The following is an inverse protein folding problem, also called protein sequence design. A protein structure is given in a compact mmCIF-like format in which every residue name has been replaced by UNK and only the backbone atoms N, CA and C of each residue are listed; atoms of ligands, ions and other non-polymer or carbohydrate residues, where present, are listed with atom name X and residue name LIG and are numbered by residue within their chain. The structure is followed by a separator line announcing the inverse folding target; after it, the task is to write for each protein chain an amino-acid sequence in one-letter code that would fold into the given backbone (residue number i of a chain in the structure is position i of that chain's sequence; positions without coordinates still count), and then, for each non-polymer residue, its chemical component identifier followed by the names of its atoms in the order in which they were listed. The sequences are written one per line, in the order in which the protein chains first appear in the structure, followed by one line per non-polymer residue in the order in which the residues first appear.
data_IF_960928216959
#
_entry.id   IF_960928216959
#
_cell.length_a   1.000
_cell.length_b   1.000
_cell.length_c   1.000
_cell.angle_alpha   90.00
_cell.angle_beta   90.00
_cell.angle_gamma   90.00
#
_symmetry.space_group_name_H-M   'P 1'
#
loop_
_entity.id
_entity.type
_entity.pdbx_description
1 polymer ?
#
# COMPACT_ATOMS: atom_id res chain seq x y z
N UNK A 1 -11.64 -21.61 3.39
CA UNK A 1 -12.18 -20.03 3.35
C UNK A 1 -13.73 -20.15 3.54
N UNK A 2 -14.81 -19.74 4.13
CA UNK A 2 -16.12 -19.50 4.12
C UNK A 2 -16.43 -18.10 4.88
N UNK A 3 -17.54 -17.59 4.34
CA UNK A 3 -17.80 -16.39 4.33
C UNK A 3 -19.83 -16.51 5.12
N UNK A 4 -19.78 -15.75 5.55
CA UNK A 4 -21.16 -15.31 6.21
C UNK A 4 -21.75 -14.32 6.60
N UNK A 5 -23.12 -14.23 5.81
CA UNK A 5 -23.56 -12.64 6.05
C UNK A 5 -24.19 -13.05 7.35
N UNK A 6 -24.21 -11.74 8.36
CA UNK A 6 -24.54 -11.57 9.53
C UNK A 6 -26.10 -10.81 9.53
N UNK A 7 -27.23 -11.20 10.70
CA UNK A 7 -28.22 -10.25 10.33
C UNK A 7 -28.34 -8.68 10.37
N UNK A 8 -27.06 -8.43 10.79
CA UNK A 8 -26.64 -6.58 10.80
C UNK A 8 -26.22 -6.07 9.44
N UNK A 9 -25.98 -6.84 8.60
CA UNK A 9 -25.68 -7.08 7.18
C UNK A 9 -24.34 -6.65 6.98
N UNK A 10 -23.64 -7.41 8.14
CA UNK A 10 -22.04 -7.25 8.15
C UNK A 10 -21.45 -8.47 7.88
N UNK A 11 -20.37 -8.77 7.07
CA UNK A 11 -20.06 -10.26 6.44
C UNK A 11 -18.96 -10.75 7.51
N UNK A 12 -18.75 -12.06 8.04
CA UNK A 12 -17.67 -12.58 8.65
C UNK A 12 -16.83 -13.57 7.71
N UNK A 13 -15.40 -13.62 7.38
CA UNK A 13 -14.85 -14.71 6.38
C UNK A 13 -13.99 -14.98 7.49
N UNK A 14 -14.29 -16.40 7.97
CA UNK A 14 -13.40 -17.87 8.36
C UNK A 14 -12.13 -18.03 7.49
N UNK A 15 -11.00 -18.14 8.28
CA UNK A 15 -10.04 -18.86 7.44
C UNK A 15 -9.10 -19.84 8.96
N UNK A 16 -8.52 -20.44 7.98
CA UNK A 16 -7.49 -21.22 8.91
C UNK A 16 -6.29 -20.51 9.09
N UNK A 17 -5.38 -20.54 10.26
CA UNK A 17 -3.91 -20.13 10.35
C UNK A 17 -3.51 -20.60 8.83
N UNK A 18 -3.47 -21.42 9.08
CA UNK A 18 -2.55 -21.76 7.38
C UNK A 18 -2.54 -21.19 6.01
N UNK A 19 -3.91 -21.08 5.79
CA UNK A 19 -4.63 -20.11 5.17
C UNK A 19 -4.23 -18.83 5.35
N UNK A 20 -4.78 -18.09 6.61
CA UNK A 20 -4.16 -16.54 6.52
C UNK A 20 -2.51 -16.50 6.43
N UNK A 21 -1.81 -17.35 7.01
CA UNK A 21 -0.46 -17.28 6.87
C UNK A 21 0.05 -17.62 5.32
N UNK A 22 -0.39 -18.27 4.34
CA UNK A 22 -0.31 -18.37 2.68
C UNK A 22 -0.59 -16.88 2.36
N UNK A 23 -1.91 -16.59 2.50
CA UNK A 23 -2.52 -15.20 1.89
C UNK A 23 -1.19 -14.51 2.49
N UNK A 24 -0.63 -13.66 3.51
CA UNK A 24 0.14 -13.09 4.06
C UNK A 24 1.26 -13.08 3.42
N UNK A 25 2.14 -14.03 2.98
CA UNK A 25 3.49 -14.81 2.49
C UNK A 25 2.94 -14.66 0.93
N UNK A 26 1.71 -14.70 0.01
CA UNK A 26 1.54 -14.09 -1.27
C UNK A 26 1.94 -12.89 -1.42
N UNK A 27 0.94 -12.26 -0.41
CA UNK A 27 0.75 -10.53 -0.10
C UNK A 27 2.55 -9.87 -0.36
N UNK A 28 3.28 -10.84 0.42
CA UNK A 28 4.48 -10.18 0.82
C UNK A 28 4.85 -10.57 -0.93
N UNK A 29 5.15 -11.77 -1.49
CA UNK A 29 5.43 -12.09 -2.71
C UNK A 29 5.57 -10.65 -3.83
N UNK A 30 4.08 -10.36 -4.03
CA UNK A 30 3.46 -9.91 -4.77
C UNK A 30 4.06 -8.23 -4.88
N UNK A 31 4.04 -7.42 -3.42
CA UNK A 31 4.76 -6.54 -2.97
C UNK A 31 6.22 -6.64 -3.60
N UNK A 32 7.12 -7.79 -3.15
CA UNK A 32 8.39 -7.77 -3.65
C UNK A 32 8.54 -7.50 -5.40
N UNK A 33 7.71 -8.16 -6.24
CA UNK A 33 7.79 -8.75 -7.47
C UNK A 33 7.46 -7.30 -8.05
N UNK A 34 6.24 -6.08 -7.21
CA UNK A 34 6.01 -4.91 -7.58
C UNK A 34 7.30 -4.29 -7.73
N UNK A 35 7.62 -4.32 -6.74
CA UNK A 35 9.16 -3.21 -6.02
C UNK A 35 10.28 -3.35 -7.02
N UNK A 36 10.34 -5.10 -7.68
CA UNK A 36 11.10 -5.43 -8.77
C UNK A 36 10.98 -5.02 -9.95
N UNK A 37 9.84 -4.59 -10.36
CA UNK A 37 9.00 -4.33 -11.25
C UNK A 37 9.31 -2.66 -11.43
N UNK A 38 9.52 -2.21 -10.85
CA UNK A 38 9.75 -0.79 -10.55
C UNK A 38 11.49 -0.09 -10.78
N UNK A 39 11.76 -1.15 -9.95
CA UNK A 39 12.93 -0.57 -9.58
C UNK A 39 14.22 -1.10 -10.94
N UNK A 40 13.72 -2.34 -11.29
CA UNK A 40 14.42 -2.92 -12.53
C UNK A 40 13.66 -2.19 -13.84
N UNK A 41 12.51 -0.89 -14.07
CA UNK A 41 12.29 0.02 -14.63
C UNK A 41 13.13 1.18 -15.50
N UNK A 42 13.92 1.29 -16.17
CA UNK A 42 14.92 2.43 -16.44
C UNK A 42 14.17 3.74 -16.76
N UNK A 43 12.77 3.81 -17.05
CA UNK A 43 12.33 4.80 -17.34
C UNK A 43 11.61 5.88 -16.32
N UNK A 44 11.34 4.73 -15.19
CA UNK A 44 11.09 5.64 -13.88
C UNK A 44 12.09 6.16 -12.76
N UNK A 45 12.29 6.82 -11.66
CA UNK A 45 13.36 7.48 -11.17
C UNK A 45 13.45 6.38 -10.18
N UNK A 46 12.42 5.23 -9.75
CA UNK A 46 13.06 5.16 -8.79
C UNK A 46 14.22 3.79 -8.16
N UNK A 47 14.98 3.93 -7.42
CA UNK A 47 16.36 3.44 -7.16
C UNK A 47 15.88 1.90 -6.09
N UNK A 48 15.41 2.14 -5.07
CA UNK A 48 14.85 1.25 -4.07
C UNK A 48 13.49 1.51 -3.66
N UNK A 49 13.45 0.58 -2.66
CA UNK A 49 11.84 0.46 -1.85
C UNK A 49 12.06 -0.51 -0.44
N UNK A 50 11.87 0.36 -0.11
CA UNK A 50 11.92 -0.65 1.59
C UNK A 50 10.72 -0.54 2.36
N UNK A 51 10.46 -1.72 2.63
CA UNK A 51 9.04 -1.74 3.31
C UNK A 51 9.41 -2.18 4.78
N UNK A 52 8.25 -2.01 5.75
CA UNK A 52 8.46 -3.34 7.22
C UNK A 52 7.59 -4.15 7.45
N UNK A 53 7.49 -4.80 8.36
CA UNK A 53 7.31 -6.39 8.41
C UNK A 53 5.81 -6.21 8.33
N UNK A 54 4.96 -5.50 8.43
CA UNK A 54 3.71 -5.15 8.95
C UNK A 54 2.97 -4.42 7.77
N UNK A 55 3.96 -4.37 6.43
CA UNK A 55 3.47 -3.29 5.45
C UNK A 55 2.79 -2.32 5.59
N UNK A 56 2.96 -1.41 6.52
CA UNK A 56 2.41 -0.39 6.90
C UNK A 56 3.33 1.16 6.73
N UNK A 57 4.55 0.78 6.49
CA UNK A 57 5.38 1.80 5.76
C UNK A 57 5.97 1.46 4.51
N UNK A 58 5.98 2.30 3.90
CA UNK A 58 6.74 2.05 2.29
C UNK A 58 8.12 3.56 1.96
N UNK A 59 9.28 3.47 1.97
CA UNK A 59 10.09 4.54 1.71
C UNK A 59 10.72 4.06 -0.03
N UNK A 60 10.14 4.61 -0.80
CA UNK A 60 10.48 4.60 -2.17
C UNK A 60 11.76 5.68 -2.31
N UNK A 61 13.10 5.20 -2.27
CA UNK A 61 14.20 5.84 -2.95
C UNK A 61 13.99 6.27 -4.25
N UNK A 62 14.21 7.61 -4.54
CA UNK A 62 14.44 8.12 -5.80
C UNK A 62 15.70 9.01 -6.73
N UNK A 63 15.65 8.98 -7.72
CA UNK A 63 16.64 9.80 -8.64
C UNK A 63 16.22 11.29 -8.20
N UNK A 64 16.16 12.02 -7.35
CA UNK A 64 15.51 13.57 -7.51
C UNK A 64 15.58 14.14 -8.30
N UNK A 65 16.68 14.23 -9.04
CA UNK A 65 16.91 15.02 -10.66
C UNK A 65 15.78 14.17 -12.05
N UNK A 66 15.24 12.87 -11.40
CA UNK A 66 14.66 12.15 -12.42
C UNK A 66 12.74 12.46 -12.35
N UNK A 67 12.82 12.22 -10.46
CA UNK A 67 11.62 11.88 -9.86
C UNK A 67 10.14 13.10 -10.52
N UNK A 68 9.09 12.59 -10.50
CA UNK A 68 8.23 13.60 -11.34
C UNK A 68 7.32 12.97 -10.44
N UNK A 69 6.27 14.33 -9.39
CA UNK A 69 5.40 13.88 -8.67
C UNK A 69 4.30 12.93 -9.56
N UNK A 70 3.93 12.83 -10.61
CA UNK A 70 3.29 11.53 -11.28
C UNK A 70 3.43 10.04 -10.80
N UNK A 71 4.66 10.02 -10.59
CA UNK A 71 4.92 8.83 -9.94
C UNK A 71 4.82 8.35 -9.02
N UNK A 72 4.24 9.32 -7.96
CA UNK A 72 3.00 9.08 -6.56
C UNK A 72 2.04 7.91 -7.26
N UNK A 73 1.47 8.08 -8.55
CA UNK A 73 0.39 6.98 -8.83
C UNK A 73 0.52 5.61 -8.83
N UNK A 74 2.45 5.08 -9.24
CA UNK A 74 2.26 4.11 -9.00
C UNK A 74 2.38 3.43 -7.31
N UNK A 75 2.56 4.63 -6.50
CA UNK A 75 2.54 4.21 -5.10
C UNK A 75 1.15 3.59 -4.97
N UNK A 76 0.34 4.14 -5.50
CA UNK A 76 -1.07 3.32 -5.29
C UNK A 76 -1.16 1.98 -5.11
N UNK A 77 -0.46 1.15 -5.64
CA UNK A 77 -0.24 -0.71 -5.15
C UNK A 77 0.27 -0.44 -4.11
N UNK A 78 1.08 -0.17 -3.39
CA UNK A 78 1.76 -0.35 -2.30
C UNK A 78 0.48 0.23 -0.84
N UNK A 79 -0.33 1.41 -1.11
CA UNK A 79 -1.77 1.39 -0.38
C UNK A 79 -2.23 -0.05 -0.44
N UNK A 80 -2.80 -0.24 -1.65
CA UNK A 80 -3.91 -1.24 -2.04
C UNK A 80 -3.30 -3.17 -1.41
N UNK A 81 -1.69 -2.92 -1.61
CA UNK A 81 -0.81 -4.52 -1.31
C UNK A 81 -0.80 -4.21 0.48
N UNK A 82 -0.29 -2.95 1.26
CA UNK A 82 -0.10 -2.97 2.22
C UNK A 82 -1.96 -3.50 3.37
N UNK A 83 -2.42 -2.36 2.76
CA UNK A 83 -4.33 -2.39 3.54
C UNK A 83 -4.68 -4.01 3.17
N UNK A 84 -4.52 -4.81 2.67
CA UNK A 84 -5.05 -5.98 1.95
C UNK A 84 -4.07 -6.85 3.05
N UNK A 85 -2.61 -6.91 3.36
CA UNK A 85 -1.90 -7.54 4.42
C UNK A 85 -2.69 -6.96 5.23
N UNK A 86 -2.52 -5.85 5.95
CA UNK A 86 -2.85 -5.91 7.32
C UNK A 86 -4.49 -6.04 7.49
N UNK A 87 -5.10 -6.44 6.50
CA UNK A 87 -6.94 -6.89 6.41
C UNK A 87 -6.49 -8.42 6.86
N UNK A 88 -5.87 -8.86 5.89
CA UNK A 88 -4.93 -10.18 6.62
C UNK A 88 -5.03 -10.79 7.72
N UNK A 89 -3.72 -9.74 8.33
CA UNK A 89 -3.28 -9.45 9.49
C UNK A 89 -4.03 -9.61 10.87
N UNK A 90 -5.41 -9.35 10.52
CA UNK A 90 -6.58 -9.19 11.44
C UNK A 90 -6.36 -7.50 12.52
N UNK A 91 -5.85 -6.77 11.19
CA UNK A 91 -5.94 -5.30 11.76
C UNK A 91 -7.52 -4.94 12.02
N UNK A 92 -7.52 -4.07 12.55
CA UNK A 92 -9.16 -3.38 12.91
C UNK A 92 -8.96 -2.37 11.28
N UNK A 93 -10.60 -2.37 10.75
CA UNK A 93 -10.48 -1.60 9.93
C UNK A 93 -10.33 0.13 9.85
N UNK A 94 -10.46 0.41 11.37
CA UNK A 94 -10.57 1.93 11.53
C UNK A 94 -8.82 2.36 11.72
N UNK A 95 -8.06 1.38 12.12
CA UNK A 95 -6.49 1.31 12.45
C UNK A 95 -5.78 0.81 10.73
N UNK A 96 -6.52 0.13 9.73
CA UNK A 96 -5.77 -0.01 8.39
C UNK A 96 -5.34 1.67 7.64
N UNK A 97 -4.10 1.58 7.97
CA UNK A 97 -3.51 2.85 6.72
C UNK A 97 -1.93 2.45 6.31
N UNK A 98 -1.35 2.45 5.02
CA UNK A 98 -0.56 2.55 4.76
C UNK A 98 0.19 4.27 4.24
N UNK A 99 1.16 4.15 4.61
CA UNK A 99 2.13 5.46 4.89
C UNK A 99 3.33 5.20 3.69
N UNK A 100 3.29 5.62 2.59
CA UNK A 100 4.25 6.02 1.53
C UNK A 100 4.56 7.22 1.34
N UNK A 101 6.61 7.09 1.57
CA UNK A 101 7.44 8.33 1.84
C UNK A 101 8.53 8.02 0.12
N UNK A 102 8.33 9.14 -0.50
CA UNK A 102 9.55 9.44 -1.40
C UNK A 102 10.76 10.05 -1.25
N UNK A 103 12.51 9.48 -1.08
CA UNK A 103 13.23 9.58 -0.40
C UNK A 103 14.22 10.13 -1.78
N UNK A 104 14.81 11.37 -1.77
CA UNK A 104 16.24 11.51 -2.77
C UNK A 104 17.20 10.41 -2.58
N UNK A 105 17.72 9.40 -3.05
CA UNK A 105 18.45 8.10 -2.65
C UNK A 105 19.87 9.26 -2.72
N UNK A 106 19.98 10.15 -2.76
CA UNK A 106 22.02 10.59 -2.41
C UNK A 106 21.83 11.22 -1.19
N UNK A 107 20.35 11.88 -0.88
CA UNK A 107 20.34 13.15 0.34
C UNK A 107 19.79 12.57 1.56
N UNK A 108 19.16 11.91 1.73
CA UNK A 108 17.54 11.23 2.56
C UNK A 108 17.13 12.21 2.42
N UNK A 109 16.80 12.94 1.90
CA UNK A 109 15.46 13.94 1.84
C UNK A 109 13.89 13.59 1.40
N UNK A 110 13.18 13.80 2.29
CA UNK A 110 12.16 13.69 1.77
C UNK A 110 11.11 14.50 0.94
N UNK A 111 11.15 14.25 -0.66
CA UNK A 111 10.43 14.64 -1.59
C UNK A 111 8.55 14.83 -1.59
N UNK A 112 8.45 13.97 -1.24
CA UNK A 112 7.24 13.63 -1.37
C UNK A 112 6.04 12.73 -0.37
N UNK A 113 5.14 12.64 0.16
CA UNK A 113 4.46 11.33 0.91
C UNK A 113 2.97 11.39 0.38
N UNK A 114 2.45 10.52 1.19
CA UNK A 114 0.81 10.46 1.66
C UNK A 114 0.62 9.29 2.20
N UNK A 115 -0.54 8.79 2.47
CA UNK A 115 -1.55 7.58 3.46
C UNK A 115 -2.60 7.53 2.30
N UNK A 116 -2.47 5.94 2.63
CA UNK A 116 -4.20 5.23 2.07
C UNK A 116 -5.09 5.79 2.80
N UNK A 117 -5.38 6.17 3.65
CA UNK A 117 -6.72 7.09 4.57
C UNK A 117 -6.50 8.35 3.78
N UNK A 118 -5.66 9.65 3.52
CA UNK A 118 -5.54 10.46 2.78
C UNK A 118 -6.31 10.10 1.68
N UNK A 119 -6.01 9.03 0.87
CA UNK A 119 -6.32 9.27 -0.55
C UNK A 119 -7.65 8.52 -0.34
N UNK A 120 -8.76 7.71 0.97
CA UNK A 120 -9.98 7.61 0.87
C UNK A 120 -11.00 8.40 0.99
N UNK A 121 -10.40 9.37 2.20
CA UNK A 121 -10.83 10.64 2.28
C UNK A 121 -11.06 12.06 1.39
N UNK A 122 -9.72 11.75 0.66
CA UNK A 122 -10.10 12.86 -0.58
C UNK A 122 -11.14 12.21 -1.95
N UNK A 123 -10.98 10.90 -1.96
CA UNK A 123 -12.32 10.29 -2.93
C UNK A 123 -13.66 10.56 -2.33
N UNK A 124 -13.85 10.23 -1.03
CA UNK A 124 -14.76 10.66 0.08
C UNK A 124 -15.91 12.00 -0.51
N UNK A 125 -14.98 12.78 -0.10
CA UNK A 125 -15.07 14.25 -0.40
C UNK A 125 -15.27 14.75 -1.83
N UNK A 126 -15.08 13.98 -2.91
CA UNK A 126 -14.85 14.04 -4.34
C UNK A 126 -16.82 13.80 -4.82
N UNK A 127 -16.80 12.99 -3.89
CA UNK A 127 -18.17 12.15 -4.46
C UNK A 127 -19.16 13.04 -3.62
N UNK A 128 -19.04 13.72 -2.62
CA UNK A 128 -19.82 14.59 -1.90
C UNK A 128 -20.26 16.19 -2.31
N UNK A 129 -19.39 16.62 -3.48
CA UNK A 129 -19.45 18.13 -4.27
C UNK A 129 -20.39 17.74 -5.15
N UNK A 130 -21.48 18.68 -5.39
CA UNK A 130 -22.00 18.67 -6.03
C UNK A 130 -21.66 19.21 -7.95
N UNK A 131 -21.77 18.82 -8.96
CA UNK A 131 -21.90 19.09 -10.06
C UNK A 131 -21.79 20.45 -10.73
#
# INVERSE_FOLDING_TARGET
MTAVVNPDGSVTYTMTRAQQKQMLDETKVNVQDSIAGFVNDPENSFTAVEVNDEMSQFTVKVDAARYSPLETLYGVVFYVSGGLYQQFAGVDSDAVDVTVEYVDDATGEVLDSGSLRELLDAQAQQEQQPA
#
